data_IF_121086475700
#
_entry.id   IF_121086475700
#
_cell.length_a   1.000
_cell.length_b   1.000
_cell.length_c   1.000
_cell.angle_alpha   90.00
_cell.angle_beta   90.00
_cell.angle_gamma   90.00
#
_symmetry.space_group_name_H-M   'P 1'
#
loop_
_entity.id
_entity.type
_entity.pdbx_description
1 polymer ?
#
# COMPACT_ATOMS: atom_id res chain seq x y z
N UNK A 1 38.29 -12.76 12.37
CA UNK A 1 38.11 -11.34 11.37
C UNK A 1 36.55 -10.98 11.09
N UNK A 2 35.48 -11.67 10.82
CA UNK A 2 34.01 -12.12 10.40
C UNK A 2 33.21 -11.73 10.75
N UNK A 3 32.72 -11.25 12.09
CA UNK A 3 31.57 -11.23 12.78
C UNK A 3 31.41 -9.72 12.90
N UNK A 4 32.34 -8.35 12.13
CA UNK A 4 32.46 -7.25 12.14
C UNK A 4 31.45 -6.53 10.54
N UNK A 5 31.84 -7.39 9.41
CA UNK A 5 31.28 -7.22 8.48
C UNK A 5 30.02 -7.62 8.46
N UNK A 6 28.84 -8.63 9.03
CA UNK A 6 27.78 -9.61 9.02
C UNK A 6 26.95 -8.42 10.02
N UNK A 7 27.73 -7.22 10.79
CA UNK A 7 26.46 -6.59 11.39
C UNK A 7 26.61 -5.11 10.67
N UNK A 8 27.72 -4.74 9.75
CA UNK A 8 27.70 -3.73 8.87
C UNK A 8 26.85 -3.74 7.74
N UNK A 9 26.72 -4.52 7.44
CA UNK A 9 25.65 -5.36 6.32
C UNK A 9 24.30 -5.44 6.45
N UNK A 10 23.83 -5.86 7.96
CA UNK A 10 22.68 -5.49 8.18
C UNK A 10 22.07 -4.06 8.90
N UNK A 11 23.37 -3.10 8.98
CA UNK A 11 23.44 -1.78 9.06
C UNK A 11 22.56 -1.09 7.63
N UNK A 12 23.40 -1.78 6.83
CA UNK A 12 23.24 -0.95 5.38
C UNK A 12 21.69 -1.60 4.72
N UNK A 13 22.02 -2.81 5.24
CA UNK A 13 20.73 -4.01 4.20
C UNK A 13 20.04 -4.22 5.35
N UNK A 14 18.64 -3.55 5.75
CA UNK A 14 17.96 -3.40 6.51
C UNK A 14 17.27 -4.93 7.01
N UNK A 15 17.51 -5.76 8.26
CA UNK A 15 16.73 -6.86 8.21
C UNK A 15 15.16 -7.28 7.50
N UNK A 16 15.79 -8.67 7.07
CA UNK A 16 14.16 -9.36 6.27
C UNK A 16 13.19 -9.28 7.05
N UNK A 17 13.51 -9.19 8.70
CA UNK A 17 11.84 -9.39 9.35
C UNK A 17 11.27 -8.10 9.32
N UNK A 18 11.82 -6.80 9.21
CA UNK A 18 11.35 -6.06 9.24
C UNK A 18 10.50 -5.01 7.32
N UNK A 19 10.94 -5.99 6.65
CA UNK A 19 10.61 -6.14 5.24
C UNK A 19 9.34 -6.24 4.90
N UNK A 20 8.66 -7.15 5.26
CA UNK A 20 6.77 -7.19 5.53
C UNK A 20 6.02 -6.33 5.69
N UNK A 21 6.89 -5.93 6.80
CA UNK A 21 6.05 -4.41 7.45
C UNK A 21 5.58 -3.14 6.46
N UNK A 22 7.25 -2.84 6.05
CA UNK A 22 7.49 -1.77 5.13
C UNK A 22 6.73 -1.95 4.06
N UNK A 23 6.60 -3.35 3.33
CA UNK A 23 5.80 -3.49 1.60
C UNK A 23 4.38 -2.96 2.58
N UNK A 24 3.79 -3.48 3.61
CA UNK A 24 2.44 -3.11 4.02
C UNK A 24 1.93 -1.68 3.92
N UNK A 25 3.34 -0.55 4.49
CA UNK A 25 3.39 0.43 4.80
C UNK A 25 3.18 1.12 3.73
N UNK A 26 3.79 0.80 2.60
CA UNK A 26 4.08 1.43 1.42
C UNK A 26 3.14 1.66 0.36
N UNK A 27 1.96 0.15 0.51
CA UNK A 27 0.25 0.48 0.08
C UNK A 27 -0.30 0.84 0.93
N UNK A 28 -0.01 1.40 1.90
CA UNK A 28 -1.05 2.25 2.94
C UNK A 28 -0.84 3.48 2.88
N UNK A 29 0.19 3.74 1.60
CA UNK A 29 0.45 5.51 1.43
C UNK A 29 1.38 5.79 3.21
N UNK A 30 1.63 5.47 3.95
CA UNK A 30 2.10 5.79 5.03
C UNK A 30 3.96 5.61 5.17
N UNK A 31 4.44 5.24 3.89
CA UNK A 31 6.09 5.36 3.75
C UNK A 31 6.44 6.23 3.09
N UNK A 32 7.42 6.89 4.40
CA UNK A 32 8.60 8.26 3.68
C UNK A 32 9.51 7.63 2.30
N UNK A 33 9.59 8.58 1.39
CA UNK A 33 10.49 8.03 0.36
C UNK A 33 11.86 7.49 0.50
N UNK A 34 12.51 8.08 1.27
CA UNK A 34 13.99 7.73 1.77
C UNK A 34 13.52 5.90 1.70
N UNK A 35 12.79 5.46 2.61
CA UNK A 35 12.59 4.31 3.19
C UNK A 35 11.92 3.23 2.09
N UNK A 36 11.12 3.95 1.23
CA UNK A 36 10.90 3.29 -0.64
C UNK A 36 12.17 3.03 -1.03
N UNK A 37 13.00 3.62 -1.21
CA UNK A 37 14.15 3.67 -1.85
C UNK A 37 14.84 3.01 -1.04
N UNK A 38 15.13 2.21 -0.21
CA UNK A 38 15.88 1.25 0.83
C UNK A 38 15.24 -0.18 0.73
N UNK A 39 13.91 -0.22 0.41
CA UNK A 39 12.94 -1.34 0.45
C UNK A 39 13.48 -2.02 -0.93
N UNK A 40 13.28 -0.75 -2.04
CA UNK A 40 13.51 -1.43 -3.03
C UNK A 40 14.82 -1.79 -3.63
N UNK A 41 15.34 -1.42 -2.59
CA UNK A 41 17.59 -1.89 -2.66
C UNK A 41 17.26 -3.11 -1.97
N UNK A 42 16.92 -3.24 -0.99
CA UNK A 42 16.72 -4.57 -0.57
C UNK A 42 15.66 -5.55 -1.23
N UNK A 43 14.73 -5.28 -2.27
CA UNK A 43 14.19 -6.24 -2.58
C UNK A 43 14.67 -6.84 -3.83
N UNK A 44 15.81 -5.71 -4.48
CA UNK A 44 16.47 -5.94 -5.49
C UNK A 44 17.59 -7.14 -5.40
N UNK A 45 17.83 -7.34 -3.98
CA UNK A 45 19.21 -8.46 -3.54
C UNK A 45 18.10 -9.23 -3.01
N UNK A 46 17.57 -9.49 -1.80
CA UNK A 46 16.67 -10.49 -1.66
C UNK A 46 15.78 -11.29 -2.24
N UNK A 47 15.73 -12.28 -2.67
CA UNK A 47 15.00 -13.18 -3.44
C UNK A 47 13.59 -13.67 -2.64
N UNK A 48 13.55 -13.70 -1.61
CA UNK A 48 12.67 -14.21 -0.81
C UNK A 48 11.73 -13.22 -0.27
N UNK A 49 12.11 -11.73 -0.31
CA UNK A 49 11.32 -10.86 0.24
C UNK A 49 10.98 -9.96 -1.35
N UNK A 50 11.68 -10.42 -2.71
CA UNK A 50 11.05 -9.95 -3.47
C UNK A 50 9.63 -10.97 -3.64
N UNK A 51 9.95 -12.10 -3.58
CA UNK A 51 8.75 -13.88 -3.66
C UNK A 51 7.88 -13.26 -2.93
N UNK A 52 7.83 -12.92 -1.76
CA UNK A 52 6.68 -12.26 -1.13
C UNK A 52 6.14 -10.90 -1.50
N UNK A 53 6.77 -9.92 -1.92
CA UNK A 53 6.23 -8.52 -2.35
C UNK A 53 5.36 -8.62 -3.60
N UNK A 54 5.88 -9.91 -4.21
CA UNK A 54 5.23 -10.17 -5.51
C UNK A 54 3.62 -10.93 -5.06
N UNK A 55 3.55 -11.84 -3.94
CA UNK A 55 2.45 -12.59 -3.20
C UNK A 55 1.81 -11.35 -2.83
N UNK A 56 1.94 -10.75 -2.31
CA UNK A 56 1.04 -9.37 -1.73
C UNK A 56 0.53 -8.23 -2.66
N UNK A 57 1.03 -8.18 -3.76
CA UNK A 57 1.27 -7.48 -4.97
C UNK A 57 -0.50 -8.23 -5.77
N UNK A 58 -0.16 -9.58 -5.86
CA UNK A 58 -1.21 -10.12 -6.50
C UNK A 58 -2.56 -10.65 -5.74
N UNK A 59 -2.04 -10.56 -4.41
CA UNK A 59 -3.56 -10.36 -3.96
C UNK A 59 -4.29 -8.86 -3.99
N UNK A 60 -3.46 -7.95 -3.55
CA UNK A 60 -4.02 -6.60 -3.44
C UNK A 60 -4.55 -6.56 -5.09
N UNK A 61 -4.32 -6.74 -6.57
CA UNK A 61 -4.29 -6.89 -7.45
C UNK A 61 -5.76 -7.95 -7.42
N UNK A 62 -5.90 -8.84 -7.21
CA UNK A 62 -7.22 -9.12 -7.08
C UNK A 62 -8.23 -8.75 -6.70
N UNK A 63 -7.83 -7.87 -5.35
CA UNK A 63 -9.19 -7.72 -4.67
C UNK A 63 -9.43 -6.04 -5.21
N UNK A 64 -8.70 -5.55 -5.68
CA UNK A 64 -8.76 -4.44 -6.21
C UNK A 64 -9.78 -4.78 -8.03
N UNK A 65 -9.26 -5.88 -8.36
CA UNK A 65 -10.22 -6.43 -9.78
C UNK A 65 -11.01 -6.86 -9.19
N UNK A 66 -11.46 -7.28 -7.92
CA UNK A 66 -12.83 -8.03 -8.00
C UNK A 66 -14.05 -6.33 -7.47
N UNK A 67 -13.27 -5.65 -7.06
CA UNK A 67 -14.14 -3.99 -6.59
C UNK A 67 -14.17 -3.31 -7.26
N UNK A 68 -13.22 -3.30 -8.55
CA UNK A 68 -13.12 -2.96 -10.15
C UNK A 68 -14.15 -3.66 -11.10
N UNK A 69 -14.24 -5.10 -10.91
CA UNK A 69 -14.85 -5.56 -11.97
C UNK A 69 -16.69 -5.87 -11.44
N UNK A 70 -16.90 -5.91 -10.15
CA UNK A 70 -18.09 -5.72 -9.86
C UNK A 70 -18.13 -4.39 -10.41
N UNK A 71 -20.11 -4.01 -11.23
CA UNK A 71 -20.20 -3.07 -11.62
C UNK A 71 -20.01 -1.44 -10.98
N UNK A 72 -19.29 -0.32 -11.27
CA UNK A 72 -19.27 0.61 -11.00
C UNK A 72 -20.23 1.81 -10.46
N UNK A 73 -21.28 0.85 -9.22
CA UNK A 73 -21.94 1.24 -8.64
C UNK A 73 -21.73 2.28 -7.76
N UNK A 74 -20.69 2.90 -8.04
CA UNK A 74 -19.94 4.35 -7.02
C UNK A 74 -20.29 5.10 -7.82
N UNK A 75 -20.48 4.99 -9.25
CA UNK A 75 -20.94 6.23 -10.00
C UNK A 75 -22.47 6.49 -9.03
N UNK A 76 -22.53 7.38 -8.45
CA UNK A 76 -23.75 8.13 -7.71
C UNK A 76 -24.31 8.45 -9.13
N UNK A 77 -25.48 8.44 -10.03
CA UNK A 77 -25.76 9.36 -10.20
C UNK A 77 -26.29 10.60 -10.03
N UNK A 78 -26.39 11.54 -10.89
CA UNK A 78 -26.19 12.94 -10.96
C UNK A 78 -27.46 13.60 -10.44
N UNK A 79 -28.93 12.91 -10.19
CA UNK A 79 -30.01 12.93 -9.54
C UNK A 79 -29.80 12.55 -7.96
N UNK A 80 -28.99 11.88 -7.47
CA UNK A 80 -28.64 11.26 -6.59
C UNK A 80 -28.35 12.30 -5.40
N UNK A 81 -27.36 12.40 -6.10
CA UNK A 81 -26.09 13.92 -5.61
C UNK A 81 -26.97 15.18 -5.41
N UNK A 82 -28.04 15.48 -6.84
CA UNK A 82 -28.67 16.42 -6.72
C UNK A 82 -29.91 16.14 -5.14
N UNK A 83 -30.09 15.25 -4.97
CA UNK A 83 -31.55 14.68 -4.08
C UNK A 83 -30.72 14.99 -2.57
N UNK A 84 -29.79 14.42 -2.61
CA UNK A 84 -28.80 14.62 -0.97
C UNK A 84 -28.18 16.39 -1.03
N UNK A 85 -27.59 16.89 -1.93
CA UNK A 85 -28.12 18.48 -1.95
C UNK A 85 -29.02 19.57 -1.05
N UNK A 86 -30.52 18.31 -1.99
CA UNK A 86 -31.70 18.93 -1.33
C UNK A 86 -32.32 18.92 -0.19
N UNK A 87 -31.83 17.77 0.21
CA UNK A 87 -31.88 17.05 2.07
C UNK A 87 -31.03 18.01 2.58
N UNK A 88 -29.31 18.30 2.55
CA UNK A 88 -29.13 19.10 3.05
C UNK A 88 -28.98 20.36 3.48
N UNK A 89 -29.82 20.98 2.43
CA UNK A 89 -29.98 22.40 2.73
C UNK A 89 -31.42 22.26 3.32
N UNK A 90 -32.18 21.70 3.24
CA UNK A 90 -33.48 21.03 3.58
C UNK A 90 -33.59 21.09 5.31
N UNK A 91 -32.33 20.75 6.34
CA UNK A 91 -31.72 20.59 7.29
C UNK A 91 -31.20 21.56 7.57
N UNK A 92 -30.43 22.46 6.94
CA UNK A 92 -29.54 24.19 7.25
C UNK A 92 -30.29 25.03 6.93
N UNK A 93 -31.54 25.15 6.75
CA UNK A 93 -32.56 26.43 6.55
C UNK A 93 -33.07 26.32 7.89
N UNK A 94 -33.48 27.01 8.69
CA UNK A 94 -33.60 27.32 9.97
C UNK A 94 -35.11 27.30 10.02
#
# INVERSE_FOLDING_TARGET
MTKLFGKLIHLLIMPCSHVPQLIEQERSGKLPLLQKVRLRAHLSICKWCAAYARKVEQIDKFLTKKYEGGEKKDRFESSEIQDFKDRIKKKMTP
#
